data_IF_775320820750
#
_entry.id   IF_775320820750
#
_cell.length_a   1.000
_cell.length_b   1.000
_cell.length_c   1.000
_cell.angle_alpha   90.00
_cell.angle_beta   90.00
_cell.angle_gamma   90.00
#
_symmetry.space_group_name_H-M   'P 1'
#
loop_
_entity.id
_entity.type
_entity.pdbx_description
1 polymer ?
#
# COMPACT_ATOMS: atom_id res chain seq x y z
N UNK A 1 3.65 -0.90 -1.96
CA UNK A 1 4.49 -1.20 -2.97
C UNK A 1 4.49 -2.83 -2.44
N UNK A 2 5.52 -3.14 -2.10
CA UNK A 2 6.29 -4.61 -1.43
C UNK A 2 5.38 -5.67 -1.30
N UNK A 3 4.10 -5.51 -0.40
CA UNK A 3 3.25 -6.41 -0.46
C UNK A 3 2.66 -6.93 -1.41
N UNK A 4 2.12 -5.87 -2.61
CA UNK A 4 1.29 -6.62 -3.81
C UNK A 4 2.90 -7.45 -4.83
N UNK A 5 3.89 -6.37 -5.01
CA UNK A 5 4.58 -6.52 -5.93
C UNK A 5 5.52 -8.60 -5.52
N UNK A 6 5.06 -8.90 -3.86
CA UNK A 6 5.52 -10.40 -3.75
C UNK A 6 3.94 -10.84 -4.15
N UNK A 7 2.77 -10.43 -4.26
CA UNK A 7 1.86 -11.19 -4.55
C UNK A 7 1.72 -11.19 -5.95
N UNK A 8 1.65 -10.44 -6.27
CA UNK A 8 1.32 -9.53 -7.86
C UNK A 8 2.18 -9.75 -8.93
N UNK A 9 3.88 -9.59 -8.36
CA UNK A 9 4.74 -9.04 -9.46
C UNK A 9 4.50 -7.72 -9.38
N UNK A 10 3.81 -7.02 -9.43
CA UNK A 10 3.43 -5.13 -9.29
C UNK A 10 2.77 -4.89 -7.91
N UNK A 11 3.91 -3.11 -7.41
CA UNK A 11 2.62 -2.61 -6.54
C UNK A 11 2.53 -1.72 -7.14
N UNK A 12 1.44 -2.02 -8.48
CA UNK A 12 0.09 -1.24 -8.58
C UNK A 12 -1.11 -1.66 -8.70
N UNK A 13 -1.67 -0.61 -8.59
CA UNK A 13 -3.38 -1.10 -8.64
C UNK A 13 -3.88 -2.37 -9.91
N UNK A 14 -4.55 -2.69 -9.42
CA UNK A 14 -5.17 -4.07 -10.69
C UNK A 14 -6.04 -3.75 -11.30
N UNK A 15 -6.47 -2.32 -11.35
CA UNK A 15 -7.86 -1.95 -12.04
C UNK A 15 -7.75 -0.48 -11.53
N UNK A 16 -8.71 0.28 -12.91
CA UNK A 16 -8.79 1.71 -12.86
C UNK A 16 -9.67 2.70 -12.24
N UNK A 17 -9.33 3.37 -12.16
CA UNK A 17 -10.33 4.20 -10.81
C UNK A 17 -11.59 4.32 -11.90
N UNK A 18 -11.69 4.60 -13.28
CA UNK A 18 -12.92 4.54 -13.95
C UNK A 18 -13.81 3.51 -13.39
N UNK A 19 -13.48 2.09 -13.41
CA UNK A 19 -13.97 1.51 -12.73
C UNK A 19 -14.93 1.56 -11.67
N UNK A 20 -15.00 1.87 -10.90
CA UNK A 20 -15.16 2.08 -9.20
C UNK A 20 -16.87 2.75 -9.15
N UNK A 21 -17.41 2.50 -10.21
CA UNK A 21 -18.51 3.29 -10.16
C UNK A 21 -19.35 2.38 -10.53
N UNK A 22 -18.50 1.11 -10.98
CA UNK A 22 -19.38 -0.17 -11.55
C UNK A 22 -19.26 -1.63 -10.95
N UNK A 23 -18.64 -1.49 -9.68
CA UNK A 23 -18.03 -2.52 -8.70
C UNK A 23 -19.71 -2.26 -7.93
N UNK A 24 -20.09 -3.85 -7.39
CA UNK A 24 -21.01 -3.89 -6.80
C UNK A 24 -20.82 -4.24 -4.88
N UNK A 25 -19.61 -4.41 -4.82
CA UNK A 25 -18.99 -4.47 -3.42
C UNK A 25 -17.65 -3.67 -3.66
N UNK A 26 -17.75 -2.77 -2.56
CA UNK A 26 -16.09 -2.23 -2.24
C UNK A 26 -15.86 -2.19 -0.78
N UNK A 27 -14.97 -2.79 -0.69
CA UNK A 27 -14.22 -3.16 0.85
C UNK A 27 -13.23 -2.43 0.54
N UNK A 28 -13.20 -1.47 1.90
CA UNK A 28 -12.40 0.52 1.73
C UNK A 28 -11.50 -0.04 3.31
N UNK A 29 -10.21 -0.27 3.35
CA UNK A 29 -9.52 -0.45 4.28
C UNK A 29 -8.77 0.79 4.71
N UNK A 30 -8.62 1.21 6.03
CA UNK A 30 -7.41 2.12 6.25
C UNK A 30 -7.34 2.84 5.45
N UNK A 31 -8.82 3.94 5.06
CA UNK A 31 -8.48 5.09 3.50
C UNK A 31 -9.53 5.90 3.78
N UNK A 32 -9.46 7.17 4.30
CA UNK A 32 -10.10 8.17 3.97
C UNK A 32 -10.41 8.96 2.60
N UNK A 33 -11.07 8.06 1.45
CA UNK A 33 -11.18 8.43 0.56
C UNK A 33 -11.52 9.75 0.35
N UNK A 34 -12.89 10.06 1.04
CA UNK A 34 -13.20 11.76 1.24
C UNK A 34 -12.82 12.69 1.59
N UNK A 35 -11.52 12.96 1.85
CA UNK A 35 -10.77 13.89 2.47
C UNK A 35 -8.82 13.62 1.57
N UNK A 36 -8.43 12.46 1.30
CA UNK A 36 -7.16 11.92 1.26
C UNK A 36 -7.10 12.07 -0.73
N UNK A 37 -9.17 11.37 -1.05
CA UNK A 37 -9.00 11.36 -2.53
C UNK A 37 -10.19 11.88 -2.80
N UNK A 38 -10.38 13.15 -3.57
CA UNK A 38 -11.98 13.13 -3.13
C UNK A 38 -12.91 13.01 -4.37
N UNK A 39 -11.79 12.35 -5.75
CA UNK A 39 -12.57 11.73 -6.61
C UNK A 39 -12.98 10.81 -6.50
N UNK A 40 -11.87 10.17 -6.09
CA UNK A 40 -12.10 8.63 -5.35
C UNK A 40 -13.04 8.41 -4.59
N UNK A 41 -13.71 9.05 -3.59
CA UNK A 41 -14.24 9.13 -2.90
C UNK A 41 -16.04 9.28 -3.38
N UNK A 42 -15.92 10.55 -4.12
CA UNK A 42 -17.32 10.60 -5.21
C UNK A 42 -17.33 9.58 -5.73
N UNK A 43 -16.41 8.50 -6.55
CA UNK A 43 -16.70 7.81 -7.26
C UNK A 43 -17.25 6.58 -6.59
N UNK A 44 -16.81 6.26 -5.33
CA UNK A 44 -17.60 5.32 -4.54
C UNK A 44 -19.06 5.86 -3.87
N UNK A 45 -18.80 7.36 -3.81
CA UNK A 45 -20.18 7.54 -3.29
C UNK A 45 -21.26 7.55 -4.62
N UNK A 46 -20.86 7.72 -5.90
CA UNK A 46 -21.70 7.00 -6.75
C UNK A 46 -21.95 5.73 -7.00
N UNK A 47 -21.45 4.87 -6.38
CA UNK A 47 -21.15 3.92 -6.19
C UNK A 47 -22.50 3.53 -6.07
N UNK A 48 -22.15 3.98 -4.60
CA UNK A 48 -23.44 3.76 -3.46
C UNK A 48 -24.91 3.88 -4.04
N UNK A 49 -24.79 5.24 -4.16
CA UNK A 49 -26.00 5.06 -5.42
C UNK A 49 -26.75 4.57 -5.95
N UNK A 50 -25.89 3.63 -7.08
CA UNK A 50 -26.09 2.90 -7.61
C UNK A 50 -26.87 1.53 -7.13
N UNK A 51 -26.38 1.31 -5.54
CA UNK A 51 -26.25 -0.05 -5.02
C UNK A 51 -25.45 -0.75 -4.60
N UNK A 52 -24.38 -0.29 -4.76
CA UNK A 52 -23.10 -0.65 -4.29
C UNK A 52 -23.06 -0.43 -3.15
N UNK A 53 -22.60 -2.25 -2.25
CA UNK A 53 -22.17 -2.17 -1.25
C UNK A 53 -20.81 -1.77 -0.22
N UNK A 54 -21.00 -0.46 -0.07
CA UNK A 54 -19.71 0.09 0.56
C UNK A 54 -19.43 -0.58 2.18
N UNK A 55 -18.32 -1.86 2.14
CA UNK A 55 -17.80 -2.20 3.66
C UNK A 55 -16.61 -0.90 4.30
N UNK A 56 -16.93 -0.26 5.25
CA UNK A 56 -15.49 0.53 5.72
C UNK A 56 -15.13 -0.14 6.38
N UNK A 57 -13.35 -0.95 6.67
CA UNK A 57 -12.83 -1.13 8.05
C UNK A 57 -11.95 0.32 8.19
N UNK A 58 -12.62 0.83 9.05
CA UNK A 58 -11.61 2.07 9.59
C UNK A 58 -11.56 2.47 11.44
N UNK A 59 -11.06 2.34 12.52
CA UNK A 59 -11.35 2.79 13.46
C UNK A 59 -12.06 4.00 13.64
N UNK A 60 -11.74 5.36 12.50
CA UNK A 60 -12.86 6.25 13.00
C UNK A 60 -14.16 6.27 12.13
N UNK A 61 -15.26 6.82 12.30
CA UNK A 61 -16.46 7.31 12.11
C UNK A 61 -15.91 8.32 10.99
N UNK A 62 -15.24 7.62 9.32
CA UNK A 62 -14.90 8.95 8.54
C UNK A 62 -16.65 8.85 8.01
N UNK A 63 -16.33 10.47 7.39
CA UNK A 63 -17.41 10.73 6.11
C UNK A 63 -18.04 9.01 5.91
N UNK A 64 -16.86 8.25 4.73
CA UNK A 64 -17.63 7.40 3.69
C UNK A 64 -18.12 6.66 4.70
N UNK A 65 -18.13 6.59 5.93
CA UNK A 65 -19.53 5.29 6.89
C UNK A 65 -20.53 5.93 6.67
N UNK A 66 -21.40 7.23 6.44
CA UNK A 66 -22.34 7.10 6.12
C UNK A 66 -23.04 7.11 4.92
N UNK A 67 -22.10 6.38 3.81
CA UNK A 67 -22.61 5.08 2.62
C UNK A 67 -22.33 3.99 2.77
N UNK A 68 -21.46 3.30 3.93
CA UNK A 68 -21.22 2.47 4.01
C UNK A 68 -22.59 1.47 4.28
N UNK A 69 -22.61 0.45 3.63
CA UNK A 69 -23.08 -0.84 4.10
C UNK A 69 -23.34 -1.70 5.16
N UNK A 70 -21.64 -1.58 5.77
CA UNK A 70 -21.49 -2.24 6.87
C UNK A 70 -20.07 -1.70 7.27
N UNK A 71 -19.90 -0.86 8.64
CA UNK A 71 -18.67 -0.42 9.36
C UNK A 71 -17.89 -0.99 10.31
N UNK A 72 -16.72 -1.80 10.28
CA UNK A 72 -16.04 -2.43 10.98
C UNK A 72 -15.00 -1.37 11.33
N UNK A 73 -15.34 -1.04 12.98
CA UNK A 73 -14.13 -0.19 13.47
C UNK A 73 -13.31 -1.01 14.30
N UNK A 74 -12.07 -1.37 13.03
CA UNK A 74 -11.06 -2.39 14.12
C UNK A 74 -9.99 -1.90 14.53
N UNK A 75 -9.84 -2.16 15.51
CA UNK A 75 -8.76 -1.54 16.75
C UNK A 75 -7.17 -1.53 15.79
N UNK A 76 -6.70 -0.57 16.03
CA UNK A 76 -5.08 0.04 15.16
C UNK A 76 -4.84 -0.91 15.32
N UNK A 77 -3.57 -1.86 14.18
CA UNK A 77 -2.74 -2.88 14.82
C UNK A 77 -3.36 -4.29 14.44
N UNK A 78 -4.67 -4.09 14.22
CA UNK A 78 -5.05 -6.23 14.13
C UNK A 78 -5.74 -5.87 12.58
N UNK A 79 -5.20 -5.48 11.33
CA UNK A 79 -5.76 -6.01 10.33
C UNK A 79 -5.48 -7.14 9.90
N UNK A 80 -4.70 -7.68 10.26
CA UNK A 80 -4.40 -8.84 9.97
C UNK A 80 -5.25 -10.27 10.38
N UNK A 81 -5.72 -10.10 11.87
CA UNK A 81 -6.67 -10.84 12.48
C UNK A 81 -8.05 -10.57 12.10
N UNK A 82 -8.17 -9.36 11.63
CA UNK A 82 -9.76 -9.25 10.64
C UNK A 82 -9.92 -10.48 9.83
N UNK A 83 -8.90 -10.08 8.26
CA UNK A 83 -8.82 -10.40 7.35
C UNK A 83 -8.65 -12.18 7.31
N UNK A 84 -7.66 -12.78 8.69
CA UNK A 84 -7.66 -13.90 8.43
C UNK A 84 -8.73 -14.18 8.88
N UNK A 85 -9.33 -13.63 9.49
CA UNK A 85 -10.61 -14.45 10.35
C UNK A 85 -11.90 -14.47 8.81
N UNK A 86 -11.99 -13.54 8.01
CA UNK A 86 -12.51 -13.15 6.92
C UNK A 86 -12.11 -14.14 6.33
N UNK A 87 -11.14 -14.38 5.93
CA UNK A 87 -10.53 -15.56 4.59
C UNK A 87 -11.23 -17.07 5.88
N UNK A 88 -10.83 -17.20 6.96
CA UNK A 88 -11.32 -18.50 7.46
C UNK A 88 -12.83 -18.72 7.33
N UNK A 89 -13.79 -17.84 7.31
CA UNK A 89 -15.39 -17.85 7.01
C UNK A 89 -15.25 -18.23 5.68
N UNK A 90 -14.56 -17.82 4.45
CA UNK A 90 -14.53 -18.15 3.33
C UNK A 90 -14.38 -19.30 2.69
N UNK A 91 -13.44 -20.19 3.71
CA UNK A 91 -13.16 -21.31 3.59
C UNK A 91 -13.77 -22.06 4.21
N UNK A 92 -14.45 -22.15 5.87
CA UNK A 92 -15.16 -22.72 6.31
C UNK A 92 -16.62 -23.30 5.88
N UNK A 93 -16.96 -22.18 5.05
CA UNK A 93 -18.37 -22.22 3.89
C UNK A 93 -18.33 -22.58 2.59
N UNK A 94 -16.85 -23.00 2.36
CA UNK A 94 -16.72 -22.97 1.00
C UNK A 94 -16.71 -22.07 -0.51
N UNK A 95 -17.06 -20.78 0.08
CA UNK A 95 -17.22 -19.97 -1.06
C UNK A 95 -16.27 -19.21 -1.72
N UNK A 96 -14.61 -19.98 -1.82
CA UNK A 96 -13.98 -19.31 -2.27
C UNK A 96 -13.61 -20.01 -3.63
N UNK A 97 -12.93 -19.03 -4.80
CA UNK A 97 -13.08 -19.79 -6.31
C UNK A 97 -11.70 -21.04 -6.03
N UNK A 98 -12.04 -22.34 -5.87
CA UNK A 98 -11.26 -23.30 -5.98
C UNK A 98 -10.93 -23.14 -7.31
N UNK A 99 -11.39 -22.73 -8.62
CA UNK A 99 -10.48 -22.70 -9.91
C UNK A 99 -9.57 -21.85 -10.31
N UNK A 100 -10.08 -20.49 -9.82
CA UNK A 100 -8.67 -19.59 -9.66
C UNK A 100 -7.54 -19.88 -8.61
N UNK A 101 -7.93 -20.89 -7.41
CA UNK A 101 -6.78 -21.15 -6.94
C UNK A 101 -5.52 -22.21 -7.30
N UNK A 102 -6.62 -23.22 -7.76
CA UNK A 102 -6.10 -24.12 -8.52
C UNK A 102 -4.91 -23.30 -9.51
N UNK A 103 -5.71 -22.90 -10.83
CA UNK A 103 -4.84 -22.57 -12.09
C UNK A 103 -4.25 -21.69 -11.49
N UNK A 104 -4.01 -20.37 -10.35
CA UNK A 104 -3.39 -19.01 -10.63
C UNK A 104 -2.74 -18.58 -9.28
N UNK A 105 -3.00 -19.60 -8.20
CA UNK A 105 -1.96 -19.48 -6.79
C UNK A 105 -1.31 -20.66 -6.52
N UNK A 106 -0.15 -20.65 -5.34
CA UNK A 106 0.36 -21.17 -5.22
C UNK A 106 0.21 -20.97 -3.39
N UNK A 107 0.48 -22.16 -2.59
CA UNK A 107 0.21 -21.89 -0.89
C UNK A 107 -0.57 -22.36 -0.47
N UNK A 108 -1.78 -22.53 -0.51
CA UNK A 108 -3.47 -22.64 -0.55
C UNK A 108 -3.13 -23.03 0.64
N UNK A 109 -2.56 -24.00 0.61
CA UNK A 109 -2.51 -25.17 1.95
C UNK A 109 -1.93 -24.61 3.54
N UNK A 110 -0.86 -24.12 2.98
CA UNK A 110 -0.28 -23.02 4.51
C UNK A 110 -0.90 -22.03 4.59
N UNK A 111 -1.64 -20.97 3.76
CA UNK A 111 -2.86 -20.11 3.87
C UNK A 111 -3.77 -20.98 4.67
N UNK A 112 -4.30 -21.51 4.72
CA UNK A 112 -5.71 -22.18 4.78
C UNK A 112 -4.97 -22.92 6.62
N UNK A 113 -3.79 -23.14 6.88
CA UNK A 113 -3.61 -23.56 7.72
C UNK A 113 -3.12 -22.32 9.04
N UNK A 114 -2.58 -21.16 8.46
CA UNK A 114 -2.53 -20.25 9.09
C UNK A 114 -3.24 -19.72 9.85
N UNK A 115 -4.50 -19.70 8.73
CA UNK A 115 -5.94 -18.55 9.46
C UNK A 115 -7.09 -19.81 10.36
N UNK A 116 -6.32 -20.67 10.78
CA UNK A 116 -7.40 -22.09 11.12
C UNK A 116 -7.46 -21.57 12.42
N UNK A 117 -6.76 -20.55 13.19
CA UNK A 117 -7.00 -20.19 14.33
C UNK A 117 -7.90 -19.00 14.56
N UNK A 118 -8.45 -18.18 13.33
CA UNK A 118 -8.96 -16.77 13.42
C UNK A 118 -9.84 -16.86 13.65
N UNK A 119 -10.90 -17.95 14.15
CA UNK A 119 -12.60 -17.90 14.22
C UNK A 119 -12.46 -16.39 14.52
N UNK A 120 -14.32 -16.14 13.83
CA UNK A 120 -15.00 -14.54 14.07
C UNK A 120 -15.26 -14.33 15.71
N UNK A 121 -14.91 -15.21 16.47
CA UNK A 121 -15.65 -14.96 18.13
C UNK A 121 -14.04 -14.36 18.81
N UNK A 122 -12.89 -15.42 18.24
CA UNK A 122 -11.52 -14.79 18.48
C UNK A 122 -11.21 -13.24 17.92
N UNK A 123 -11.51 -13.38 16.84
CA UNK A 123 -11.56 -11.81 16.14
C UNK A 123 -11.71 -10.94 16.84
N UNK A 124 -13.29 -11.23 17.36
CA UNK A 124 -13.94 -10.15 17.84
C UNK A 124 -13.56 -9.41 19.12
N UNK A 125 -13.05 -10.81 19.85
CA UNK A 125 -12.17 -10.16 20.91
C UNK A 125 -10.49 -9.52 21.04
N UNK A 126 -10.27 -9.46 19.65
CA UNK A 126 -8.91 -9.18 19.55
C UNK A 126 -8.96 -7.76 18.76
N UNK A 127 -9.57 -7.42 17.84
CA UNK A 127 -10.04 -6.36 16.72
C UNK A 127 -11.22 -5.32 17.53
N UNK A 128 -12.24 -5.68 17.96
CA UNK A 128 -12.93 -5.21 19.04
C UNK A 128 -14.71 -5.46 17.61
N UNK A 129 -14.64 -5.69 16.76
CA UNK A 129 -15.61 -5.80 15.20
C UNK A 129 -16.27 -7.01 15.53
N UNK A 130 -17.44 -7.17 16.16
CA UNK A 130 -18.40 -8.14 16.55
C UNK A 130 -18.29 -8.84 15.02
N UNK A 131 -18.18 -10.36 15.72
CA UNK A 131 -18.09 -11.63 15.03
C UNK A 131 -19.74 -11.50 13.85
N UNK A 132 -20.66 -11.50 14.10
CA UNK A 132 -21.59 -11.56 13.21
C UNK A 132 -21.28 -10.62 12.09
N UNK A 133 -20.72 -9.30 12.41
CA UNK A 133 -20.51 -8.23 11.18
C UNK A 133 -19.20 -9.11 10.03
N UNK A 134 -17.74 -9.57 11.09
CA UNK A 134 -17.30 -10.15 10.03
C UNK A 134 -17.50 -11.07 9.37
N UNK A 135 -18.39 -11.85 10.08
CA UNK A 135 -18.53 -12.96 8.97
C UNK A 135 -19.89 -12.40 7.48
N UNK A 136 -20.72 -11.27 8.52
CA UNK A 136 -21.64 -11.02 7.18
C UNK A 136 -20.26 -9.93 6.12
N UNK A 137 -19.24 -9.44 6.30
CA UNK A 137 -18.27 -8.73 5.45
C UNK A 137 -17.76 -9.75 4.79
N UNK A 138 -17.43 -11.21 5.46
CA UNK A 138 -16.51 -12.05 4.63
C UNK A 138 -17.46 -12.66 3.58
N UNK A 139 -19.14 -13.11 3.89
CA UNK A 139 -19.74 -13.76 2.70
C UNK A 139 -20.31 -12.81 1.91
N UNK A 140 -20.65 -11.49 2.16
CA UNK A 140 -20.70 -10.49 1.06
C UNK A 140 -19.74 -10.09 -0.14
N UNK A 141 -18.37 -10.02 0.47
CA UNK A 141 -17.50 -9.90 -0.23
C UNK A 141 -16.80 -10.89 -1.35
N UNK A 142 -17.17 -12.12 -0.75
CA UNK A 142 -16.64 -13.55 -1.40
C UNK A 142 -17.97 -13.94 -2.48
N UNK A 143 -19.34 -13.89 -2.02
CA UNK A 143 -20.38 -14.07 -2.64
C UNK A 143 -20.50 -12.89 -4.13
N UNK A 144 -20.18 -12.04 -3.81
CA UNK A 144 -20.40 -11.03 -4.83
C UNK A 144 -19.44 -11.24 -6.32
N UNK A 145 -19.63 -10.82 -7.52
CA UNK A 145 -19.06 -11.26 -8.80
C UNK A 145 -17.86 -10.19 -8.95
N UNK A 146 -18.52 -8.42 -8.52
CA UNK A 146 -17.75 -7.41 -8.77
C UNK A 146 -17.11 -6.46 -7.59
N UNK A 147 -16.29 -7.37 -7.02
CA UNK A 147 -16.18 -6.64 -5.48
C UNK A 147 -14.81 -6.54 -5.88
N UNK A 148 -13.74 -5.00 -5.15
CA UNK A 148 -12.39 -4.57 -4.59
C UNK A 148 -12.39 -4.48 -3.61
N UNK A 149 -11.36 -4.33 -3.48
CA UNK A 149 -9.94 -3.93 -2.22
C UNK A 149 -9.35 -2.54 -2.63
N UNK A 150 -10.38 -1.76 -1.71
CA UNK A 150 -9.36 -0.48 -1.94
C UNK A 150 -8.85 0.39 -0.59
N UNK A 151 -7.23 0.04 -0.15
CA UNK A 151 -6.51 0.82 0.88
C UNK A 151 -5.47 1.86 0.82
N UNK A 152 -5.22 2.35 1.68
CA UNK A 152 -4.41 3.51 2.06
C UNK A 152 -3.35 2.96 3.35
N UNK A 153 -3.00 4.27 3.67
CA UNK A 153 -1.46 4.32 4.23
C UNK A 153 -1.92 3.82 6.26
N UNK A 154 -3.58 3.84 6.20
CA UNK A 154 -4.17 3.21 7.14
C UNK A 154 -3.75 1.37 7.32
N UNK A 155 -3.24 1.07 6.09
CA UNK A 155 -2.81 -0.39 6.38
C UNK A 155 -1.32 -0.75 6.33
N UNK A 156 -0.66 -0.17 5.58
CA UNK A 156 0.57 -0.23 4.97
C UNK A 156 1.69 0.98 5.85
N UNK A 157 1.09 2.00 6.96
CA UNK A 157 1.93 2.43 8.00
C UNK A 157 1.79 1.78 9.26
N UNK A 158 2.18 0.83 9.36
CA UNK A 158 2.34 -0.43 10.89
C UNK A 158 3.70 -1.59 10.34
N UNK A 159 4.02 -1.81 12.00
CA UNK A 159 5.39 -2.57 11.84
C UNK A 159 5.12 -3.84 10.61
N UNK A 160 3.82 -4.16 10.66
CA UNK A 160 3.26 -5.04 10.05
C UNK A 160 2.77 -4.96 8.13
N UNK A 161 3.17 -3.17 8.11
CA UNK A 161 2.39 -3.24 6.97
C UNK A 161 2.70 -4.20 5.61
N UNK A 162 3.27 -4.61 5.35
CA UNK A 162 3.60 -5.29 4.22
C UNK A 162 3.19 -6.66 4.17
N UNK A 163 2.81 -7.36 5.41
CA UNK A 163 1.88 -8.72 5.58
C UNK A 163 0.61 -8.06 5.61
N UNK A 164 0.36 -6.78 6.45
CA UNK A 164 -1.17 -6.53 5.82
C UNK A 164 -1.58 -6.42 4.37
N UNK A 165 -0.65 -6.14 3.51
CA UNK A 165 -0.84 -6.07 2.08
C UNK A 165 -1.19 -6.88 1.41
N UNK A 166 -0.09 -8.26 1.92
CA UNK A 166 -0.41 -9.33 1.37
C UNK A 166 -1.60 -10.47 2.05
N UNK A 167 -1.85 -10.13 3.05
CA UNK A 167 -3.47 -10.88 3.52
C UNK A 167 -4.52 -10.09 2.51
N UNK A 168 -4.75 -8.58 2.02
CA UNK A 168 -5.34 -8.32 1.15
C UNK A 168 -5.61 -8.66 0.16
N UNK A 169 -4.11 -9.14 -0.67
CA UNK A 169 -4.26 -9.77 -2.08
C UNK A 169 -4.65 -11.69 -1.60
N UNK A 170 -4.21 -12.13 -0.29
CA UNK A 170 -4.52 -13.42 -0.68
C UNK A 170 -5.92 -13.41 -0.36
N UNK A 171 -6.86 -12.25 0.37
CA UNK A 171 -8.22 -12.64 0.32
C UNK A 171 -8.84 -12.18 -0.79
N UNK A 172 -8.12 -11.50 -2.19
CA UNK A 172 -8.31 -11.18 -3.20
C UNK A 172 -8.85 -12.60 -4.18
N UNK A 173 -7.33 -13.31 -4.47
CA UNK A 173 -7.10 -14.53 -5.11
C UNK A 173 -7.78 -15.59 -4.17
N UNK A 174 -8.34 -15.55 -2.90
CA UNK A 174 -9.23 -16.59 -2.58
C UNK A 174 -10.39 -17.03 -3.17
N UNK A 175 -10.53 -15.48 -3.45
CA UNK A 175 -12.44 -15.57 -3.74
C UNK A 175 -12.37 -15.16 -5.50
N UNK A 176 -10.90 -15.34 -6.41
CA UNK A 176 -10.86 -15.18 -7.70
C UNK A 176 -11.11 -13.23 -7.86
N UNK A 177 -11.02 -12.20 -6.80
CA UNK A 177 -11.08 -10.69 -7.17
C UNK A 177 -9.95 -10.30 -7.72
N UNK A 178 -9.42 -10.84 -8.92
CA UNK A 178 -7.83 -10.35 -9.09
C UNK A 178 -8.39 -11.10 -10.92
N UNK A 179 -7.54 -9.47 -11.93
CA UNK A 179 -7.20 -9.82 -12.82
C UNK A 179 -8.58 -9.78 -14.06
N UNK A 180 -9.91 -9.11 -13.39
CA UNK A 180 -10.90 -9.08 -14.32
C UNK A 180 -11.24 -7.78 -13.95
N UNK A 181 -12.85 -7.14 -14.47
CA UNK A 181 -13.22 -5.58 -14.74
C UNK A 181 -14.17 -5.73 -13.44
N UNK A 182 -14.08 -4.56 -13.09
CA UNK A 182 -14.36 -4.86 -11.36
C UNK A 182 -14.03 -5.58 -10.39
N UNK A 183 -13.37 -5.94 -9.89
CA UNK A 183 -12.76 -6.82 -9.30
C UNK A 183 -10.92 -6.49 -8.91
N UNK A 184 -10.26 -6.39 -7.86
CA UNK A 184 -9.40 -6.10 -7.67
C UNK A 184 -8.60 -5.69 -6.52
N UNK A 185 -7.48 -5.41 -6.46
CA UNK A 185 -6.94 -5.13 -5.32
C UNK A 185 -6.03 -3.29 -5.55
N UNK A 186 -6.49 -2.45 -4.87
CA UNK A 186 -6.12 -1.35 -5.23
C UNK A 186 -5.49 -0.45 -4.11
N UNK A 187 -4.70 -0.25 -4.29
CA UNK A 187 -3.87 0.71 -3.50
C UNK A 187 -3.91 2.23 -3.80
N UNK A 188 -5.00 2.95 -3.23
CA UNK A 188 -5.01 4.59 -2.90
C UNK A 188 -3.57 5.10 -2.94
N UNK A 189 -2.48 6.10 -3.46
CA UNK A 189 -1.39 6.92 -3.50
C UNK A 189 -1.80 7.64 -3.10
N UNK A 190 -0.79 8.21 -2.18
CA UNK A 190 -0.92 9.56 -1.24
C UNK A 190 -0.28 10.75 -2.41
N UNK A 191 0.55 10.48 -2.65
CA UNK A 191 1.39 11.62 -3.54
C UNK A 191 0.95 11.83 -5.14
N UNK A 192 0.97 12.73 -5.84
CA UNK A 192 0.68 13.16 -7.34
C UNK A 192 1.60 12.38 -8.07
N UNK A 193 1.07 11.53 -8.89
CA UNK A 193 2.01 10.56 -9.80
C UNK A 193 3.03 9.71 -9.37
N UNK A 194 3.23 9.92 -7.89
CA UNK A 194 4.22 8.42 -7.29
C UNK A 194 4.60 7.32 -8.21
N UNK A 195 3.08 6.57 -9.07
CA UNK A 195 3.40 5.70 -9.91
C UNK A 195 4.32 5.99 -11.02
N UNK A 196 3.93 6.96 -11.72
CA UNK A 196 4.84 7.53 -12.29
C UNK A 196 5.92 7.64 -12.35
N UNK A 197 6.83 8.05 -11.20
CA UNK A 197 8.01 8.22 -10.28
C UNK A 197 8.49 6.83 -10.12
N UNK A 198 7.99 5.85 -10.27
CA UNK A 198 8.36 4.74 -9.57
C UNK A 198 8.97 4.07 -10.47
N UNK A 199 8.13 4.14 -11.55
CA UNK A 199 7.89 3.71 -13.15
C UNK A 199 9.17 4.12 -13.58
N UNK A 200 9.80 5.83 -13.49
CA UNK A 200 10.84 6.08 -14.13
C UNK A 200 12.40 5.85 -13.04
N UNK A 201 12.16 5.23 -12.02
CA UNK A 201 12.92 4.62 -11.55
C UNK A 201 13.46 5.33 -10.21
N UNK A 202 12.24 6.42 -9.80
CA UNK A 202 12.63 6.84 -8.59
C UNK A 202 12.62 5.89 -7.21
N UNK A 203 13.37 4.95 -7.15
CA UNK A 203 13.40 3.54 -6.14
C UNK A 203 14.84 3.57 -6.06
N UNK A 204 15.04 3.18 -4.70
CA UNK A 204 16.53 3.00 -4.74
C UNK A 204 17.22 1.64 -5.22
N UNK A 205 16.72 0.64 -5.77
CA UNK A 205 17.06 -0.73 -6.25
C UNK A 205 16.62 -0.65 -7.92
N UNK A 206 16.15 0.22 -8.57
CA UNK A 206 15.65 0.13 -9.52
C UNK A 206 16.00 1.37 -11.21
N UNK A 207 16.47 0.93 -11.95
CA UNK A 207 16.44 2.30 -13.34
C UNK A 207 14.92 1.68 -13.80
N UNK A 208 14.39 2.95 -14.59
CA UNK A 208 13.00 3.08 -15.43
C UNK A 208 12.76 1.97 -16.34
N UNK A 209 11.42 1.69 -15.31
CA UNK A 209 10.70 0.04 -15.81
C UNK A 209 11.16 -0.53 -15.09
N UNK A 210 11.48 -0.37 -13.69
CA UNK A 210 11.69 -1.09 -12.74
C UNK A 210 12.61 -2.27 -12.75
N UNK A 211 13.36 -2.25 -13.92
CA UNK A 211 15.23 -2.97 -13.66
C UNK A 211 15.78 -2.88 -12.56
N UNK A 212 16.47 -4.14 -12.41
CA UNK A 212 17.39 -3.73 -11.19
C UNK A 212 18.33 -3.20 -11.00
N UNK A 213 19.25 -2.70 -10.61
CA UNK A 213 20.24 -2.28 -10.63
C UNK A 213 21.33 -2.86 -10.08
N UNK A 214 21.39 -3.76 -9.68
CA UNK A 214 22.47 -5.24 -9.20
C UNK A 214 22.68 -6.21 -10.45
N UNK A 215 21.63 -5.68 -11.61
CA UNK A 215 21.73 -7.07 -12.73
C UNK A 215 22.16 -6.35 -13.84
N UNK A 216 23.71 -7.35 -13.79
CA UNK A 216 24.93 -6.71 -14.84
C UNK A 216 24.70 -6.12 -16.26
N UNK A 217 23.68 -6.96 -17.33
CA UNK A 217 22.88 -6.83 -17.97
C UNK A 217 22.19 -5.67 -18.98
N UNK A 218 21.29 -5.30 -17.29
CA UNK A 218 20.73 -4.29 -17.24
C UNK A 218 21.76 -2.74 -16.85
N UNK A 219 22.55 -2.85 -15.91
CA UNK A 219 23.37 -1.58 -15.55
C UNK A 219 24.53 -1.41 -17.38
N UNK A 220 24.77 -2.56 -17.94
CA UNK A 220 25.46 -1.89 -19.18
C UNK A 220 24.56 -1.67 -20.50
N UNK A 221 23.34 -2.22 -20.23
CA UNK A 221 22.02 -1.24 -20.98
C UNK A 221 22.06 -0.27 -20.85
N UNK A 222 21.64 0.69 -19.33
CA UNK A 222 21.81 1.87 -18.87
C UNK A 222 23.10 2.62 -19.21
N UNK A 223 24.15 1.86 -18.83
CA UNK A 223 25.29 2.44 -19.24
C UNK A 223 25.78 2.96 -20.63
N UNK A 224 25.36 2.21 -21.23
CA UNK A 224 25.48 2.33 -22.63
C UNK A 224 24.64 3.39 -23.53
N UNK A 225 23.19 3.26 -23.13
CA UNK A 225 21.72 4.37 -23.02
C UNK A 225 22.10 5.53 -22.71
N UNK A 226 23.09 5.98 -22.15
CA UNK A 226 23.08 6.92 -21.01
C UNK A 226 24.54 8.09 -21.56
N UNK A 227 25.35 6.78 -21.94
CA UNK A 227 26.35 6.96 -22.77
C UNK A 227 27.75 7.48 -21.41
N UNK A 228 27.82 6.34 -20.51
CA UNK A 228 28.17 6.70 -19.15
C UNK A 228 29.11 5.19 -19.08
N UNK A 229 30.69 4.92 -18.80
CA UNK A 229 31.15 3.96 -18.50
C UNK A 229 30.50 3.33 -17.25
N UNK A 230 30.42 2.12 -17.43
CA UNK A 230 30.07 1.12 -16.85
C UNK A 230 30.20 1.06 -15.07
N UNK A 231 31.76 1.28 -15.14
CA UNK A 231 31.91 1.64 -13.72
C UNK A 231 31.20 3.00 -12.70
N UNK A 232 30.77 4.23 -13.51
CA UNK A 232 30.12 4.70 -12.81
C UNK A 232 28.06 4.91 -12.39
N UNK A 233 28.09 3.20 -12.74
CA UNK A 233 26.95 3.13 -12.58
C UNK A 233 27.18 2.00 -10.91
N UNK A 234 26.83 2.23 -9.93
CA UNK A 234 27.44 1.29 -8.77
C UNK A 234 26.30 -0.08 -9.01
N UNK A 235 26.39 -0.98 -8.65
CA UNK A 235 25.82 -2.24 -8.86
C UNK A 235 25.35 -2.53 -7.36
N UNK A 236 25.56 -1.83 -6.08
CA UNK A 236 24.53 -1.60 -4.81
C UNK A 236 23.51 -1.46 -5.22
N UNK A 237 22.45 -1.80 -4.56
CA UNK A 237 20.86 -0.93 -3.91
C UNK A 237 21.33 0.44 -3.38
N UNK A 238 20.83 1.87 -4.20
CA UNK A 238 20.74 2.54 -3.33
C UNK A 238 19.75 2.47 -1.70
N UNK A 239 19.94 3.21 -1.07
CA UNK A 239 19.32 3.70 0.54
C UNK A 239 17.90 3.95 0.06
N UNK A 240 16.98 3.19 1.51
CA UNK A 240 15.66 3.93 1.43
C UNK A 240 15.70 5.41 2.65
N UNK A 241 14.63 5.92 2.62
CA UNK A 241 14.66 7.54 2.85
C UNK A 241 15.01 7.33 5.08
N UNK A 242 14.32 6.04 5.66
CA UNK A 242 14.98 5.75 6.90
C UNK A 242 16.75 5.64 6.91
N UNK A 243 16.92 4.86 5.75
CA UNK A 243 18.62 4.06 5.58
C UNK A 243 19.20 5.67 5.22
N UNK A 244 19.19 6.73 4.71
CA UNK A 244 19.61 7.62 4.15
C UNK A 244 19.75 8.88 5.48
N UNK A 245 18.92 9.00 6.41
CA UNK A 245 18.68 9.59 7.72
C UNK A 245 19.79 9.06 8.72
N UNK A 246 19.90 7.73 8.63
CA UNK A 246 20.40 7.14 9.44
C UNK A 246 22.02 6.94 9.28
N UNK A 247 22.24 7.36 7.93
CA UNK A 247 24.05 7.16 7.13
C UNK A 247 24.08 8.88 7.40
N UNK A 248 23.78 9.72 6.95
CA UNK A 248 23.78 11.14 7.36
C UNK A 248 24.25 11.48 8.82
N UNK A 249 23.14 10.71 9.51
CA UNK A 249 23.89 10.75 11.45
C UNK A 249 25.20 10.35 11.72
N UNK A 250 25.38 9.49 11.22
CA UNK A 250 26.57 8.26 11.20
C UNK A 250 27.63 9.28 10.32
N UNK A 251 27.68 10.01 9.39
CA UNK A 251 28.56 10.98 9.00
C UNK A 251 29.02 10.07 7.23
N UNK A 252 28.45 9.34 7.25
CA UNK A 252 28.37 8.50 5.73
C UNK A 252 27.85 8.74 4.68
N UNK A 253 26.60 9.38 4.74
CA UNK A 253 26.12 10.32 3.51
C UNK A 253 26.51 12.16 3.46
N UNK A 254 27.18 12.42 3.05
CA UNK A 254 28.06 13.70 3.06
C UNK A 254 27.03 14.63 2.31
N UNK A 255 25.92 14.23 1.41
CA UNK A 255 25.19 15.25 0.29
C UNK A 255 23.57 14.35 0.48
N UNK A 256 22.66 15.52 0.26
CA UNK A 256 21.16 15.24 0.14
C UNK A 256 20.03 16.22 -0.67
N UNK A 257 19.63 15.87 -1.40
CA UNK A 257 18.82 16.60 -2.14
C UNK A 257 17.44 16.15 -2.17
N UNK A 258 16.44 17.03 -1.21
CA UNK A 258 14.81 16.78 -0.92
C UNK A 258 14.07 17.53 -1.78
N UNK A 259 12.94 16.94 -2.40
CA UNK A 259 12.64 17.19 -3.71
C UNK A 259 10.88 16.81 -3.15
N UNK A 260 10.00 18.45 -3.18
CA UNK A 260 8.79 18.54 -2.08
C UNK A 260 8.37 17.22 -1.42
N UNK A 261 9.10 17.41 -0.27
CA UNK A 261 9.04 17.14 1.29
C UNK A 261 9.58 17.45 2.15
N UNK A 262 9.41 17.50 3.44
CA UNK A 262 9.85 18.09 4.76
C UNK A 262 9.72 16.90 5.89
N UNK A 263 11.19 16.25 5.62
CA UNK A 263 11.69 14.81 6.25
C UNK A 263 11.60 15.74 7.98
N UNK A 264 12.23 16.90 7.86
CA UNK A 264 12.29 17.31 9.24
C UNK A 264 11.00 17.91 10.07
N UNK A 265 9.91 17.68 9.45
CA UNK A 265 8.87 18.01 10.39
C UNK A 265 7.87 16.76 10.09
N UNK A 266 8.24 15.31 9.16
CA UNK A 266 7.11 14.82 9.01
C UNK A 266 7.79 13.12 9.18
N UNK A 267 9.14 13.02 9.12
CA UNK A 267 9.73 11.77 9.77
C UNK A 267 9.74 11.20 11.01
N UNK A 268 9.61 10.04 11.33
CA UNK A 268 9.25 9.30 12.68
C UNK A 268 10.56 10.36 13.78
N UNK A 269 10.49 10.08 14.49
CA UNK A 269 12.10 10.72 15.87
C UNK A 269 12.27 11.78 14.90
N UNK A 270 11.93 13.33 15.03
CA UNK A 270 12.11 14.49 14.13
C UNK A 270 13.56 14.82 14.99
N UNK A 271 13.68 14.36 16.49
CA UNK A 271 15.25 15.23 16.69
C UNK A 271 16.52 14.61 15.84
N UNK A 272 16.19 13.37 15.95
CA UNK A 272 16.94 11.89 15.05
C UNK A 272 17.32 12.82 13.79
N UNK A 273 16.07 12.94 13.29
CA UNK A 273 16.44 13.43 11.58
C UNK A 273 16.89 14.98 11.58
N UNK A 274 16.70 15.58 12.51
CA UNK A 274 16.76 17.46 12.80
C UNK A 274 18.62 17.29 12.63
N UNK A 275 19.05 16.29 13.48
CA UNK A 275 20.36 16.30 13.26
C UNK A 275 21.63 15.50 12.86
N UNK A 276 20.44 15.01 12.18
CA UNK A 276 21.00 14.13 10.82
C UNK A 276 21.45 14.92 9.76
N UNK A 277 20.55 15.61 9.72
CA UNK A 277 20.45 16.86 8.24
C UNK A 277 21.10 18.31 8.76
N UNK A 278 21.89 18.72 9.89
CA UNK A 278 22.82 19.02 10.44
C UNK A 278 24.12 18.36 10.39
N UNK A 279 24.45 17.67 9.98
CA UNK A 279 25.53 16.63 9.77
C UNK A 279 26.09 16.41 8.36
N UNK A 280 24.51 16.86 7.61
CA UNK A 280 25.31 16.75 6.10
C UNK A 280 26.03 18.30 5.65
N UNK A 281 27.48 17.52 4.56
CA UNK A 281 28.18 18.68 4.22
C UNK A 281 27.76 19.77 3.27
N UNK A 282 26.28 19.10 2.73
CA UNK A 282 26.04 19.69 1.67
C UNK A 282 24.24 19.40 1.77
N UNK A 283 23.40 20.04 1.75
CA UNK A 283 22.12 20.03 1.24
C UNK A 283 21.21 20.82 0.33
N UNK A 284 20.79 20.29 -0.84
CA UNK A 284 19.69 20.82 -1.61
C UNK A 284 18.33 21.04 -1.51
N UNK A 285 17.56 21.52 -0.97
CA UNK A 285 16.40 21.66 -0.98
C UNK A 285 15.37 22.18 -2.06
N UNK A 286 14.02 21.71 -2.74
CA UNK A 286 13.29 22.39 -3.86
C UNK A 286 12.07 21.72 -3.21
N UNK A 287 11.49 23.02 -2.85
CA UNK A 287 10.24 23.20 -2.41
C UNK A 287 9.30 24.70 -2.46
N UNK A 288 7.94 24.67 -2.78
CA UNK A 288 7.46 26.04 -2.98
C UNK A 288 7.37 26.71 -1.86
N UNK A 289 7.71 26.57 -0.47
CA UNK A 289 7.91 27.04 0.28
C UNK A 289 9.31 27.06 1.46
N UNK A 290 9.50 27.71 2.48
CA UNK A 290 10.56 27.53 3.13
C UNK A 290 9.78 26.42 4.43
N UNK A 291 9.89 25.32 4.07
CA UNK A 291 9.88 24.05 4.96
C UNK A 291 10.98 24.09 6.18
N UNK A 292 10.32 23.53 7.24
CA UNK A 292 11.75 22.97 8.54
C UNK A 292 13.07 22.04 7.90
N UNK A 293 12.92 21.27 6.83
CA UNK A 293 13.96 21.00 6.06
C UNK A 293 15.03 22.17 5.79
N UNK A 294 14.25 23.11 4.95
CA UNK A 294 14.89 23.95 4.66
C UNK A 294 15.94 24.58 5.02
N UNK A 295 15.56 25.56 6.19
CA UNK A 295 16.23 25.69 7.04
C UNK A 295 17.55 25.20 7.64
N UNK A 296 17.85 24.02 7.14
CA UNK A 296 19.34 23.31 7.03
C UNK A 296 19.86 23.59 5.51
N UNK A 297 18.96 23.90 4.64
CA UNK A 297 19.57 23.54 3.29
C UNK A 297 20.68 24.64 3.27
N UNK A 298 21.89 24.11 2.27
CA UNK A 298 22.82 25.51 1.86
C UNK A 298 22.21 25.77 0.39
N UNK A 299 21.52 24.92 -0.59
CA UNK A 299 20.72 26.08 -1.54
C UNK A 299 19.33 25.62 -1.13
N UNK A 300 18.44 26.73 -1.08
CA UNK A 300 16.98 26.37 -1.69
C UNK A 300 16.56 26.74 -3.31
N UNK A 301 16.04 25.51 -3.46
CA UNK A 301 15.36 26.16 -5.18
C UNK A 301 14.00 26.38 -5.22
N UNK A 302 12.89 27.56 -5.01
CA UNK A 302 11.56 27.49 -4.55
C UNK A 302 11.07 27.01 -6.14
#
# INVERSE_FOLDING_TARGET
VAGLATSFGSGAMTNSIEEIPNYDVLLVVGSNTTEAHPIIGQKMKQAAKKGAKIIVCDPRHIELVDYAYLWLPVKPGTNIVLTNAMMKVIIDENLMDRKFIEERTENFEELSKAVREYSPQRAQELTGVPADDIIKAARLYATTPRAGIFYTLGVTEHVSGTYNVINLANLAMLTGHVGREYSGVNPLRGQNNVQGACDMGALPDVFPGYQKVFEPAVREKFASFWGLDLDNLDENKGFTSPEMIDLAYEGFLKALYVMGEDPALTDPNINHVREALAKLDFLVVQDLFLTETAKYADVFLP
#
